data_IF_379943319167
#
_entry.id   IF_379943319167
#
_cell.length_a   1.000
_cell.length_b   1.000
_cell.length_c   1.000
_cell.angle_alpha   90.00
_cell.angle_beta   90.00
_cell.angle_gamma   90.00
#
_symmetry.space_group_name_H-M   'P 1'
#
loop_
_entity.id
_entity.type
_entity.pdbx_description
1 polymer ?
#
# COMPACT_ATOMS: atom_id res chain seq x y z
N UNK A 1 -9.40 -15.86 20.01
CA UNK A 1 -10.33 -15.01 18.91
C UNK A 1 -10.05 -13.87 18.84
N UNK A 2 -8.75 -13.76 17.85
CA UNK A 2 -8.54 -12.22 17.16
C UNK A 2 -9.45 -11.56 17.02
N UNK A 3 -9.36 -10.17 17.67
CA UNK A 3 -10.40 -8.98 17.64
C UNK A 3 -10.75 -8.68 16.16
N UNK A 4 -12.00 -8.13 15.96
CA UNK A 4 -12.54 -7.91 14.55
C UNK A 4 -11.51 -6.64 14.90
N UNK A 5 -11.13 -6.63 13.78
CA UNK A 5 -10.15 -5.73 13.51
C UNK A 5 -8.71 -5.86 13.23
N UNK A 6 -8.14 -7.35 14.15
CA UNK A 6 -6.59 -7.63 14.29
C UNK A 6 -6.39 -8.34 13.24
N UNK A 7 -5.19 -7.89 12.48
CA UNK A 7 -4.54 -8.86 10.95
C UNK A 7 -4.34 -10.27 11.82
N UNK A 8 -4.02 -11.17 11.36
CA UNK A 8 -3.96 -12.66 11.41
C UNK A 8 -2.24 -12.74 11.06
N UNK A 9 -1.86 -11.57 10.43
CA UNK A 9 -0.18 -11.47 10.27
C UNK A 9 0.32 -9.88 10.86
N UNK A 10 1.66 -10.36 11.28
CA UNK A 10 2.26 -8.61 11.56
C UNK A 10 2.86 -8.11 10.61
N UNK A 11 2.52 -6.32 10.71
CA UNK A 11 4.07 -5.98 10.07
C UNK A 11 4.85 -4.82 11.22
N UNK A 12 6.29 -5.44 10.72
CA UNK A 12 7.43 -4.78 11.60
C UNK A 12 7.79 -3.94 10.78
N UNK A 13 7.18 -2.55 10.25
CA UNK A 13 7.59 -1.45 9.36
C UNK A 13 8.64 -0.36 10.52
N UNK A 14 9.46 -0.23 9.75
CA UNK A 14 10.19 1.19 10.40
C UNK A 14 9.54 1.96 9.79
N UNK A 15 9.12 2.48 11.60
CA UNK A 15 8.04 3.51 11.07
C UNK A 15 7.83 4.84 10.91
N UNK A 16 9.11 5.44 10.43
CA UNK A 16 8.94 6.61 9.97
C UNK A 16 8.44 7.40 9.06
N UNK A 17 8.20 6.39 7.70
CA UNK A 17 7.88 6.97 6.51
C UNK A 17 6.36 6.15 5.94
N UNK A 18 5.74 5.46 6.62
CA UNK A 18 4.45 4.88 6.69
C UNK A 18 3.13 5.29 8.01
N UNK A 19 2.58 5.83 7.17
CA UNK A 19 1.14 6.13 8.78
C UNK A 19 0.23 4.70 8.20
N UNK A 20 -0.22 4.08 9.36
CA UNK A 20 -1.12 3.13 9.44
C UNK A 20 -2.62 4.11 9.38
N UNK A 21 -3.47 3.29 8.30
CA UNK A 21 -4.78 3.44 8.26
C UNK A 21 -5.51 2.66 8.94
N UNK A 22 -6.24 3.38 10.55
CA UNK A 22 -7.36 2.24 10.93
C UNK A 22 -8.46 1.63 10.22
N UNK A 23 -8.76 0.27 11.42
CA UNK A 23 -9.89 0.06 10.74
C UNK A 23 -11.20 0.81 11.16
N UNK A 24 -11.74 1.59 10.91
CA UNK A 24 -12.65 2.52 11.10
C UNK A 24 -13.95 2.07 10.34
N UNK A 25 -14.87 2.21 11.24
CA UNK A 25 -16.90 2.04 10.83
C UNK A 25 -16.51 3.03 9.90
N UNK A 26 -17.38 3.04 8.77
CA UNK A 26 -17.52 3.94 8.00
C UNK A 26 -18.26 5.06 8.52
N UNK A 27 -19.17 4.92 9.42
CA UNK A 27 -19.98 5.84 10.47
C UNK A 27 -19.05 6.47 11.62
N UNK A 28 -17.83 6.02 11.75
CA UNK A 28 -17.08 6.91 13.40
C UNK A 28 -16.28 7.76 12.47
N UNK A 29 -17.20 9.26 12.56
CA UNK A 29 -16.91 10.25 11.92
C UNK A 29 -15.87 10.62 13.09
N UNK A 30 -15.81 10.50 14.13
CA UNK A 30 -14.86 11.38 15.51
C UNK A 30 -13.72 10.55 15.31
N UNK A 31 -13.39 9.48 15.07
CA UNK A 31 -12.68 8.19 15.04
C UNK A 31 -11.97 8.73 13.81
N UNK A 32 -12.30 9.20 12.29
CA UNK A 32 -11.63 9.34 11.36
C UNK A 32 -11.27 10.89 11.80
N UNK A 33 -11.84 11.99 12.31
CA UNK A 33 -11.37 13.23 12.65
C UNK A 33 -10.04 12.90 13.23
N UNK A 34 -9.83 12.37 14.30
CA UNK A 34 -9.11 12.02 15.42
C UNK A 34 -7.89 11.79 14.50
N UNK A 35 -7.88 10.61 13.95
CA UNK A 35 -6.80 9.95 12.53
C UNK A 35 -6.04 11.21 11.96
N UNK A 36 -6.75 12.04 11.20
CA UNK A 36 -6.77 13.00 10.56
C UNK A 36 -5.64 14.20 11.22
N UNK A 37 -5.75 14.15 12.37
CA UNK A 37 -5.41 15.15 13.06
C UNK A 37 -3.90 14.70 13.30
N UNK A 38 -3.68 13.25 13.95
CA UNK A 38 -3.15 12.66 14.04
C UNK A 38 -1.73 12.74 13.12
N UNK A 39 -2.10 12.50 11.59
CA UNK A 39 -1.42 12.12 10.35
C UNK A 39 -1.11 13.75 10.39
N UNK A 40 -1.61 14.87 10.48
CA UNK A 40 -1.03 15.93 10.08
C UNK A 40 0.18 16.45 11.49
N UNK A 41 -0.24 15.79 12.78
CA UNK A 41 0.93 15.87 13.85
C UNK A 41 2.02 15.23 13.13
N UNK A 42 2.02 14.21 12.62
CA UNK A 42 3.24 13.47 12.47
C UNK A 42 3.93 13.90 10.81
N UNK A 43 3.82 14.56 9.96
CA UNK A 43 4.28 15.55 9.46
C UNK A 43 4.52 16.96 9.68
N UNK A 44 4.72 16.95 11.13
CA UNK A 44 5.35 18.28 11.75
C UNK A 44 5.34 19.83 11.13
N UNK A 45 3.95 19.72 10.31
CA UNK A 45 2.91 21.30 9.78
C UNK A 45 2.36 21.30 10.39
N UNK A 46 2.47 22.43 10.88
CA UNK A 46 1.76 23.57 11.94
C UNK A 46 1.03 24.30 11.21
N UNK A 47 -0.66 24.74 11.22
CA UNK A 47 -1.99 25.47 10.96
C UNK A 47 -1.16 26.91 10.89
N UNK A 48 -0.66 27.08 11.27
CA UNK A 48 -0.40 28.55 11.60
C UNK A 48 0.72 29.15 10.78
N UNK A 49 1.57 27.87 9.74
CA UNK A 49 2.95 28.17 9.76
C UNK A 49 2.62 27.90 7.99
N UNK A 50 1.81 27.10 7.48
CA UNK A 50 1.36 26.62 6.13
C UNK A 50 0.11 26.03 5.87
N UNK A 51 -0.70 26.88 6.05
CA UNK A 51 -2.76 26.51 6.31
C UNK A 51 -2.88 25.68 4.58
N UNK A 52 -1.99 25.69 3.55
CA UNK A 52 -2.29 25.21 2.24
C UNK A 52 -1.91 24.07 2.65
N UNK A 53 -0.20 23.83 2.99
CA UNK A 53 0.09 22.21 3.05
C UNK A 53 -1.18 21.67 3.95
N UNK A 54 -1.72 21.63 5.26
CA UNK A 54 -2.40 21.48 5.96
C UNK A 54 -3.87 20.85 5.21
N UNK A 55 -4.84 21.66 4.57
CA UNK A 55 -5.49 21.57 3.78
C UNK A 55 -5.60 20.42 3.01
N UNK A 56 -3.81 20.10 2.20
CA UNK A 56 -3.72 19.21 1.15
C UNK A 56 -3.82 18.06 1.87
N UNK A 57 -3.22 17.89 3.26
CA UNK A 57 -2.87 16.70 4.04
C UNK A 57 -3.77 15.79 4.14
N UNK A 58 -5.03 16.99 4.57
CA UNK A 58 -6.41 17.21 5.32
C UNK A 58 -6.89 16.03 4.18
N UNK A 59 -6.87 16.58 2.92
CA UNK A 59 -7.79 16.41 1.68
C UNK A 59 -7.27 14.70 1.72
N UNK A 60 -6.00 14.84 1.85
CA UNK A 60 -5.28 13.67 0.94
C UNK A 60 -5.58 12.29 2.14
N UNK A 61 -5.50 12.55 3.64
CA UNK A 61 -5.92 11.54 4.49
C UNK A 61 -7.32 11.16 4.65
N UNK A 62 -8.43 12.02 3.96
CA UNK A 62 -9.83 11.65 3.96
C UNK A 62 -10.41 10.63 2.68
N UNK A 63 -9.08 11.20 1.97
CA UNK A 63 -9.37 10.20 0.64
C UNK A 63 -8.56 8.95 1.09
N UNK A 64 -7.33 8.68 1.70
CA UNK A 64 -7.18 7.43 2.34
C UNK A 64 -8.19 6.91 3.13
N UNK A 65 -8.49 7.51 3.86
CA UNK A 65 -9.36 6.65 4.58
C UNK A 65 -10.80 6.17 3.82
N UNK A 66 -11.48 6.53 2.86
CA UNK A 66 -12.23 6.21 2.30
C UNK A 66 -12.03 5.64 0.90
N UNK A 67 -10.80 5.29 0.79
CA UNK A 67 -10.65 4.26 -0.80
C UNK A 67 -10.00 2.97 -0.11
N UNK A 68 -9.86 3.01 1.18
CA UNK A 68 -8.76 2.11 1.83
C UNK A 68 -9.91 0.71 1.94
N UNK A 69 -9.69 -0.33 1.62
CA UNK A 69 -10.70 -2.15 1.69
C UNK A 69 -10.75 -2.46 2.65
N UNK A 70 -11.75 -3.03 2.96
CA UNK A 70 -11.74 -4.35 4.43
C UNK A 70 -11.07 -5.30 4.11
N UNK A 71 -10.35 -5.97 5.30
CA UNK A 71 -9.40 -7.32 5.07
C UNK A 71 -8.46 -7.07 5.11
N UNK A 72 -7.66 -5.89 4.53
CA UNK A 72 -6.21 -5.40 4.38
C UNK A 72 -5.21 -4.68 5.47
N UNK A 73 -4.46 -4.49 5.70
CA UNK A 73 -3.29 -3.60 6.40
C UNK A 73 -2.96 -2.59 5.00
N UNK A 74 -3.65 -1.26 5.69
CA UNK A 74 -3.55 -0.03 5.62
C UNK A 74 -2.77 1.03 5.39
N UNK A 75 -1.96 1.32 4.53
CA UNK A 75 -0.82 2.44 5.24
C UNK A 75 -0.53 3.46 3.95
N UNK A 76 -0.93 4.37 4.17
CA UNK A 76 -0.28 5.62 3.40
C UNK A 76 1.55 5.81 3.61
N UNK A 77 2.33 5.87 2.63
CA UNK A 77 3.26 6.30 2.18
C UNK A 77 3.78 7.35 2.43
N UNK A 78 4.19 7.69 3.15
CA UNK A 78 4.57 9.54 3.91
C UNK A 78 5.86 9.74 4.24
N UNK A 79 6.92 9.88 3.02
CA UNK A 79 7.79 10.02 3.16
C UNK A 79 8.66 11.49 3.40
N UNK A 80 9.68 11.80 4.53
CA UNK A 80 9.52 13.35 4.84
C UNK A 80 10.21 14.11 3.29
N UNK A 81 9.63 15.39 3.45
CA UNK A 81 10.09 16.47 2.58
C UNK A 81 9.31 16.11 1.39
N UNK A 82 8.68 15.31 0.63
CA UNK A 82 7.60 14.86 -0.39
C UNK A 82 6.35 14.68 0.08
N UNK A 83 5.23 15.41 -0.86
CA UNK A 83 3.92 15.17 -0.71
C UNK A 83 3.63 13.58 -1.34
N UNK A 84 3.12 13.00 -0.80
CA UNK A 84 2.53 11.44 -1.29
C UNK A 84 1.10 11.46 -0.81
N UNK A 85 0.26 10.76 -1.87
CA UNK A 85 -0.63 10.33 -2.22
C UNK A 85 -1.01 8.54 -2.54
N UNK A 86 -0.03 7.98 -1.49
CA UNK A 86 -0.18 6.61 -1.96
C UNK A 86 -0.92 5.69 -0.92
N UNK A 87 -1.44 5.01 -1.16
CA UNK A 87 -2.15 4.22 -0.44
C UNK A 87 -1.53 3.09 -0.75
N UNK A 88 -0.64 2.24 0.02
CA UNK A 88 -0.72 1.27 0.48
C UNK A 88 -1.41 0.39 0.91
N UNK A 89 -1.60 -1.02 0.36
CA UNK A 89 -2.74 -2.29 0.78
C UNK A 89 -1.94 -3.36 0.99
N UNK A 90 -2.01 -4.10 2.19
CA UNK A 90 -1.06 -5.63 2.07
C UNK A 90 -2.04 -6.50 2.47
N UNK A 91 -2.13 -7.87 2.13
CA UNK A 91 -2.97 -8.54 2.47
C UNK A 91 -1.76 -10.05 2.46
N UNK A 92 -2.07 -10.92 3.77
CA UNK A 92 -1.32 -11.87 3.76
C UNK A 92 -2.57 -13.01 3.66
N UNK A 93 -2.53 -14.28 2.88
CA UNK A 93 -3.86 -15.54 2.82
C UNK A 93 -2.69 -16.82 3.10
N UNK A 94 -3.01 -17.92 3.03
CA UNK A 94 -2.70 -19.27 3.04
C UNK A 94 -2.66 -19.72 1.68
N UNK A 95 -1.72 -19.99 1.40
CA UNK A 95 -1.15 -20.60 0.12
C UNK A 95 -1.26 -21.83 -0.35
N UNK A 96 -1.58 -22.93 0.76
CA UNK A 96 -1.91 -24.17 1.18
C UNK A 96 -2.59 -24.68 -0.27
N UNK A 97 -2.19 -25.35 -1.25
CA UNK A 97 -2.75 -26.03 -2.43
C UNK A 97 -3.32 -25.01 -3.50
N UNK A 98 -2.13 -24.09 -3.54
CA UNK A 98 -1.84 -22.94 -4.56
C UNK A 98 -0.08 -23.44 -5.38
N UNK A 99 -0.29 -23.11 -6.89
CA UNK A 99 0.94 -23.98 -6.96
C UNK A 99 1.85 -22.23 -7.27
N UNK A 100 3.05 -22.41 -6.86
CA UNK A 100 4.15 -21.61 -6.61
C UNK A 100 3.75 -20.45 -8.02
N UNK A 101 4.26 -19.23 -7.72
CA UNK A 101 4.17 -18.20 -8.40
C UNK A 101 5.23 -18.38 -9.79
N UNK A 102 6.21 -19.02 -9.64
CA UNK A 102 6.95 -19.31 -11.19
C UNK A 102 5.78 -20.32 -11.84
N UNK A 103 4.92 -21.00 -11.56
CA UNK A 103 4.35 -21.85 -12.60
C UNK A 103 2.82 -20.81 -13.32
N UNK A 104 2.72 -20.13 -11.92
CA UNK A 104 1.06 -18.97 -12.37
C UNK A 104 1.70 -17.90 -14.00
N UNK A 105 2.55 -18.10 -14.02
CA UNK A 105 3.46 -16.64 -15.16
C UNK A 105 4.33 -17.13 -15.87
N UNK A 106 4.90 -18.82 -16.13
CA UNK A 106 5.56 -19.09 -17.07
C UNK A 106 4.41 -18.55 -18.66
N UNK A 107 3.47 -18.66 -18.76
CA UNK A 107 2.66 -17.91 -20.18
C UNK A 107 2.35 -17.17 -20.26
N UNK A 108 2.48 -15.98 -18.88
CA UNK A 108 2.00 -14.33 -19.10
C UNK A 108 2.96 -13.62 -19.96
N UNK A 109 2.52 -13.99 -21.44
CA UNK A 109 3.30 -13.20 -22.50
C UNK A 109 2.84 -11.70 -22.49
N UNK A 110 3.72 -10.83 -22.10
CA UNK A 110 3.75 -9.44 -22.00
C UNK A 110 2.95 -8.72 -22.95
N UNK A 111 1.97 -8.04 -22.29
CA UNK A 111 1.29 -6.61 -22.95
C UNK A 111 2.24 -5.57 -22.87
N UNK A 112 1.87 -5.00 -23.39
CA UNK A 112 2.83 -3.81 -23.93
C UNK A 112 2.37 -2.63 -22.73
N UNK A 113 1.35 -2.34 -22.25
CA UNK A 113 1.13 -1.54 -21.49
C UNK A 113 1.01 -2.09 -20.15
N UNK A 114 2.13 -3.19 -19.53
CA UNK A 114 1.85 -3.71 -18.29
C UNK A 114 3.29 -3.70 -18.12
N UNK A 115 3.87 -3.39 -17.36
CA UNK A 115 5.27 -3.35 -16.82
C UNK A 115 5.68 -4.48 -15.84
N UNK A 116 6.88 -5.79 -15.92
CA UNK A 116 6.22 -6.61 -15.15
C UNK A 116 8.08 -6.79 -14.83
N UNK A 117 8.39 -7.20 -13.33
CA UNK A 117 9.52 -6.89 -13.30
C UNK A 117 9.89 -8.21 -11.71
N UNK A 118 10.73 -9.16 -12.05
CA UNK A 118 10.14 -10.21 -11.07
C UNK A 118 11.29 -10.23 -9.86
N UNK A 119 11.05 -10.18 -8.85
CA UNK A 119 10.93 -10.18 -7.12
C UNK A 119 11.21 -11.68 -6.97
N UNK A 120 12.67 -11.76 -6.46
CA UNK A 120 13.00 -12.74 -5.20
C UNK A 120 13.44 -12.18 -4.36
N UNK A 121 12.91 -13.10 -2.75
CA UNK A 121 13.15 -12.56 -1.81
C UNK A 121 13.39 -13.38 -1.01
N UNK A 122 14.34 -13.20 0.24
CA UNK A 122 15.16 -14.59 0.74
C UNK A 122 13.71 -15.09 2.50
N UNK A 123 12.75 -14.06 2.44
CA UNK A 123 11.88 -14.84 3.43
C UNK A 123 10.57 -14.96 2.82
N UNK A 124 9.96 -14.28 1.78
CA UNK A 124 8.75 -14.74 1.31
C UNK A 124 8.75 -15.11 -0.04
N UNK A 125 9.80 -15.78 0.20
CA UNK A 125 9.64 -16.38 -1.61
C UNK A 125 9.74 -15.60 -2.73
N UNK A 126 9.03 -15.91 -4.11
CA UNK A 126 9.44 -15.55 -5.29
C UNK A 126 8.06 -14.92 -6.00
N UNK A 127 8.07 -13.62 -6.48
CA UNK A 127 7.56 -13.62 -7.46
C UNK A 127 7.28 -12.31 -8.64
N UNK A 128 6.32 -11.08 -8.21
CA UNK A 128 6.84 -10.21 -9.25
C UNK A 128 5.97 -8.67 -8.88
N UNK A 129 6.41 -7.82 -9.23
CA UNK A 129 5.84 -6.49 -9.55
C UNK A 129 5.14 -5.99 -10.66
N UNK A 130 3.79 -6.02 -10.61
CA UNK A 130 3.24 -5.35 -12.16
C UNK A 130 2.88 -3.59 -12.06
N UNK A 131 3.30 -3.60 -12.81
CA UNK A 131 2.98 -1.26 -12.65
C UNK A 131 2.42 -1.32 -13.77
N UNK A 132 1.43 -0.63 -13.73
CA UNK A 132 0.03 -0.15 -14.50
C UNK A 132 -0.45 1.66 -14.10
N UNK A 133 -1.14 1.83 -15.44
CA UNK A 133 -1.70 3.51 -15.02
C UNK A 133 -2.81 3.65 -15.54
N UNK A 134 -3.77 4.34 -15.50
CA UNK A 134 -5.07 4.72 -16.52
C UNK A 134 -4.77 6.08 -16.05
N UNK A 135 -5.33 6.80 -17.30
CA UNK A 135 -5.34 8.36 -17.24
C UNK A 135 -6.95 8.30 -17.28
N UNK A 136 -7.26 9.52 -15.73
CA UNK A 136 -8.54 9.62 -15.76
C UNK A 136 -9.11 11.60 -16.24
N UNK A 137 -10.04 11.41 -16.63
CA UNK A 137 -10.28 12.71 -17.11
C UNK A 137 -9.54 13.28 -18.49
N UNK A 138 -9.52 12.13 -19.08
CA UNK A 138 -8.60 12.25 -20.37
C UNK A 138 -9.81 13.29 -21.89
N UNK A 139 -10.53 14.11 -21.30
CA UNK A 139 -11.42 15.17 -22.12
C UNK A 139 -11.12 16.33 -21.34
N UNK A 140 -10.16 16.63 -20.09
CA UNK A 140 -10.30 18.02 -19.44
C UNK A 140 -9.30 18.85 -19.92
N UNK A 141 -9.16 20.09 -20.40
CA UNK A 141 -8.31 20.78 -21.20
C UNK A 141 -7.11 21.03 -21.07
N UNK A 142 -6.44 20.49 -19.55
CA UNK A 142 -5.50 20.33 -18.75
C UNK A 142 -4.47 19.16 -18.60
N UNK A 143 -5.03 18.29 -19.93
CA UNK A 143 -4.66 16.84 -19.87
C UNK A 143 -4.93 16.20 -18.49
N UNK A 144 -5.38 14.74 -18.85
CA UNK A 144 -5.76 13.73 -18.16
C UNK A 144 -4.83 13.51 -16.93
N UNK A 145 -5.26 13.11 -15.51
CA UNK A 145 -4.72 12.83 -14.29
C UNK A 145 -4.23 11.10 -14.41
N UNK A 146 -2.98 11.24 -14.50
CA UNK A 146 -2.28 9.27 -14.18
C UNK A 146 -2.60 9.02 -12.90
N UNK A 147 -3.38 7.93 -12.69
CA UNK A 147 -3.56 7.18 -11.65
C UNK A 147 -2.60 6.02 -12.21
N UNK A 148 -1.86 5.68 -11.17
CA UNK A 148 -0.64 4.60 -11.16
C UNK A 148 -1.41 3.70 -10.12
N UNK A 149 -0.77 2.53 -10.58
CA UNK A 149 -1.45 1.39 -9.56
C UNK A 149 -0.54 0.16 -9.92
N UNK A 150 0.38 -0.43 -8.55
CA UNK A 150 1.04 -1.47 -8.51
C UNK A 150 0.78 -3.09 -7.36
N UNK A 151 0.60 -3.75 -8.19
CA UNK A 151 0.48 -4.94 -7.18
C UNK A 151 1.64 -5.83 -7.23
N UNK A 152 2.13 -5.99 -6.32
CA UNK A 152 3.15 -6.94 -5.94
C UNK A 152 2.34 -7.96 -5.29
N UNK A 153 2.97 -9.33 -6.23
CA UNK A 153 2.66 -10.76 -5.71
C UNK A 153 4.03 -11.55 -5.03
N UNK A 154 4.20 -12.09 -3.89
CA UNK A 154 5.11 -13.01 -3.59
C UNK A 154 4.18 -14.40 -3.36
N UNK A 155 5.06 -15.57 -2.86
CA UNK A 155 4.66 -16.53 -2.49
C UNK A 155 5.94 -17.56 -2.50
N UNK A 156 5.51 -18.38 -1.36
CA UNK A 156 6.83 -18.95 -1.10
C UNK A 156 5.92 -20.22 -0.76
N UNK A 157 4.92 -21.13 -1.10
CA UNK A 157 4.13 -22.10 -1.53
C UNK A 157 3.25 -22.22 0.04
N UNK A 158 3.82 -21.55 1.14
CA UNK A 158 2.84 -21.55 2.53
C UNK A 158 1.68 -20.09 2.43
N UNK A 159 3.10 -19.26 2.15
CA UNK A 159 1.65 -17.86 2.01
C UNK A 159 1.74 -17.37 1.21
N UNK A 160 1.13 -16.18 0.92
CA UNK A 160 0.92 -15.76 -0.41
C UNK A 160 0.76 -13.97 0.34
N UNK A 161 1.20 -13.17 -0.47
CA UNK A 161 1.75 -11.66 0.16
C UNK A 161 0.91 -10.43 -1.22
N UNK A 162 0.19 -10.69 -1.44
CA UNK A 162 -0.90 -9.35 -2.02
C UNK A 162 -0.35 -7.89 -1.48
N UNK A 163 0.40 -7.39 -2.38
CA UNK A 163 0.66 -5.84 -2.13
C UNK A 163 0.37 -4.55 -3.05
N UNK A 164 -1.27 -4.20 -3.16
CA UNK A 164 -1.51 -3.07 -3.97
C UNK A 164 -1.30 -1.91 -3.34
N UNK A 165 -0.51 -1.06 -4.62
CA UNK A 165 -0.68 0.67 -4.45
C UNK A 165 -1.23 1.04 -5.61
N UNK A 166 -1.73 2.33 -4.88
CA UNK A 166 -2.28 3.57 -6.07
C UNK A 166 -1.96 5.00 -5.58
N UNK A 167 -2.01 5.06 -6.19
CA UNK A 167 -1.78 7.25 -6.35
C UNK A 167 -1.32 7.72 -7.78
N UNK A 168 -1.42 9.11 -7.46
CA UNK A 168 -1.06 10.08 -8.49
C UNK A 168 0.42 10.54 -8.78
N UNK A 169 1.18 10.90 -7.43
CA UNK A 169 2.42 11.34 -7.17
C UNK A 169 3.17 10.36 -7.72
N UNK A 170 3.66 10.55 -8.53
CA UNK A 170 5.11 9.84 -9.54
C UNK A 170 6.40 9.80 -9.12
N UNK A 171 6.71 10.77 -8.04
CA UNK A 171 7.84 11.05 -7.21
C UNK A 171 8.21 10.31 -6.31
N UNK A 172 6.91 10.02 -5.28
CA UNK A 172 6.63 8.94 -4.41
C UNK A 172 6.77 7.77 -4.93
N UNK A 173 6.11 7.05 -5.98
CA UNK A 173 6.23 5.87 -6.30
C UNK A 173 7.97 5.64 -6.61
N UNK A 174 8.75 6.36 -7.04
CA UNK A 174 10.44 5.82 -6.59
C UNK A 174 10.79 6.00 -5.54
N UNK A 175 10.12 6.81 -4.69
CA UNK A 175 10.42 6.29 -3.50
C UNK A 175 10.43 5.21 -2.46
N UNK A 176 9.05 4.78 -3.30
CA UNK A 176 8.47 3.64 -2.57
C UNK A 176 8.97 2.53 -3.35
N UNK A 177 9.40 2.34 -4.46
CA UNK A 177 10.22 1.11 -4.81
C UNK A 177 11.80 1.09 -4.51
N UNK A 178 12.22 1.95 -3.86
CA UNK A 178 13.65 2.01 -3.03
C UNK A 178 13.47 1.16 -1.78
N UNK A 179 12.03 1.36 -0.68
CA UNK A 179 11.51 1.19 0.71
C UNK A 179 10.71 0.09 0.40
N UNK A 180 9.89 -0.60 -1.06
CA UNK A 180 9.94 -1.82 -0.92
C UNK A 180 10.71 -2.74 -0.73
N UNK A 181 11.41 -3.57 -0.47
CA UNK A 181 12.46 -4.85 0.45
C UNK A 181 12.24 -4.45 1.43
N UNK A 182 11.92 -3.47 2.51
CA UNK A 182 12.34 -3.29 3.23
C UNK A 182 10.70 -3.12 4.37
N UNK A 183 9.92 -2.94 3.11
CA UNK A 183 8.54 -2.86 3.53
C UNK A 183 7.91 -4.08 3.66
N UNK A 184 8.45 -5.28 2.34
CA UNK A 184 8.32 -6.66 2.54
C UNK A 184 9.12 -7.23 3.44
N UNK A 185 9.97 -7.19 3.80
CA UNK A 185 10.81 -7.92 5.09
C UNK A 185 10.11 -7.58 6.18
N UNK A 186 9.70 -6.09 6.68
CA UNK A 186 8.66 -5.86 7.52
C UNK A 186 7.35 -7.04 7.85
N UNK A 187 6.94 -7.77 6.70
CA UNK A 187 5.46 -8.55 6.89
C UNK A 187 6.11 -9.76 7.52
N UNK A 188 5.75 -10.15 8.60
CA UNK A 188 5.75 -11.22 9.59
C UNK A 188 3.97 -12.26 9.19
N UNK A 189 5.07 -13.12 8.63
CA UNK A 189 3.58 -14.46 8.45
C UNK A 189 3.90 -15.09 10.07
N UNK A 190 2.24 -15.52 10.06
CA UNK A 190 2.37 -16.30 10.76
C UNK A 190 3.14 -17.97 10.49
N UNK A 191 3.92 -18.13 11.76
CA UNK A 191 4.81 -19.58 11.89
C UNK A 191 3.65 -20.59 11.28
N UNK A 192 4.09 -21.15 10.06
CA UNK A 192 3.28 -22.52 10.00
C UNK A 192 3.59 -23.50 10.93
N UNK A 193 1.96 -23.68 12.05
CA UNK A 193 1.91 -24.89 12.86
C UNK A 193 2.70 -25.88 11.82
N UNK A 194 3.55 -26.19 12.31
CA UNK A 194 4.06 -27.70 12.24
C UNK A 194 3.06 -29.13 12.41
N UNK A 195 2.46 -29.01 10.76
CA UNK A 195 1.31 -30.41 11.06
C UNK A 195 2.41 -31.89 10.79
#
# INVERSE_FOLDING_TARGET
MPHPGELPWDLQYDAAQFVAIPFLDPADAEGADTWVGEALGRYGIHPDTAPEAVEQIVATARMMLGNSRPGAARLWFAPPGIYSDLLVSVAVESSADRPRTEELFAEATSSTAVDVTPLRTETHGIGYIVRWGVLVDEEAEQGGTLVAQWTVLLNDGTWTILMDVLGTTLPAFLLLEQQLPQLILGIGVPDAVAR
#
